data_IF_597969697120
#
_entry.id   IF_597969697120
#
_cell.length_a   1.000
_cell.length_b   1.000
_cell.length_c   1.000
_cell.angle_alpha   90.00
_cell.angle_beta   90.00
_cell.angle_gamma   90.00
#
_symmetry.space_group_name_H-M   'P 1'
#
loop_
_entity.id
_entity.type
_entity.pdbx_description
1 polymer ?
#
# COMPACT_ATOMS: atom_id res chain seq x y z
N UNK A 1 -23.44 61.32 4.87
CA UNK A 1 -23.74 60.81 5.76
C UNK A 1 -24.49 60.00 5.27
N UNK A 2 -23.59 58.36 5.25
CA UNK A 2 -24.56 57.05 5.07
C UNK A 2 -23.75 55.92 4.45
N UNK A 3 -23.59 55.08 5.45
CA UNK A 3 -22.12 54.40 5.75
C UNK A 3 -23.18 52.65 4.60
N UNK A 4 -22.39 51.65 4.83
CA UNK A 4 -22.67 50.14 4.29
C UNK A 4 -22.58 49.26 3.11
N UNK A 5 -22.45 48.63 2.18
CA UNK A 5 -21.85 47.61 3.12
C UNK A 5 -20.47 46.96 2.31
N UNK A 6 -19.24 46.62 1.89
CA UNK A 6 -19.06 44.98 1.25
C UNK A 6 -18.64 44.47 2.48
N UNK A 7 -19.21 43.18 1.44
CA UNK A 7 -19.85 41.69 1.64
C UNK A 7 -18.25 41.34 2.10
N UNK A 8 -17.74 41.13 3.14
CA UNK A 8 -16.42 40.08 3.18
C UNK A 8 -16.49 38.61 3.22
N UNK A 9 -16.51 38.27 1.30
CA UNK A 9 -16.22 37.09 1.02
C UNK A 9 -15.30 36.12 1.85
N UNK A 10 -16.12 35.25 3.22
CA UNK A 10 -15.06 34.64 4.11
C UNK A 10 -14.90 32.87 3.23
N UNK A 11 -13.74 33.18 2.55
CA UNK A 11 -12.72 32.04 1.62
C UNK A 11 -12.23 31.29 3.13
N UNK A 12 -13.18 30.50 3.23
CA UNK A 12 -12.39 28.98 4.23
C UNK A 12 -11.75 28.61 3.31
N UNK A 13 -10.44 28.62 3.21
CA UNK A 13 -9.32 27.70 2.71
C UNK A 13 -9.20 26.49 3.46
N UNK A 14 -9.86 25.61 2.32
CA UNK A 14 -9.84 24.07 2.83
C UNK A 14 -7.98 23.41 2.85
N UNK A 15 -7.88 23.81 4.11
CA UNK A 15 -6.50 23.15 4.50
C UNK A 15 -6.10 21.76 4.40
N UNK A 16 -6.64 21.41 3.44
CA UNK A 16 -6.19 19.80 3.55
C UNK A 16 -5.08 20.08 2.95
N UNK A 17 -3.88 18.84 4.23
CA UNK A 17 -2.43 18.61 4.01
C UNK A 17 -2.39 18.14 2.56
N UNK A 18 -1.36 18.90 1.72
CA UNK A 18 -0.40 18.33 0.45
C UNK A 18 -0.64 16.66 0.67
N UNK A 19 -0.77 16.14 -0.33
CA UNK A 19 -0.62 14.86 -0.48
C UNK A 19 1.00 13.99 -0.07
N UNK A 20 1.07 13.20 0.86
CA UNK A 20 2.15 12.53 1.11
C UNK A 20 2.86 11.85 -0.08
N UNK A 21 4.17 12.30 -0.40
CA UNK A 21 4.63 11.89 -1.57
C UNK A 21 5.08 10.38 -1.46
N UNK A 22 4.96 9.22 -1.45
CA UNK A 22 5.44 8.00 -1.98
C UNK A 22 7.57 8.27 -2.44
N UNK A 23 8.15 7.61 -1.45
CA UNK A 23 9.59 7.82 -1.84
C UNK A 23 9.73 6.61 -2.16
N UNK A 24 10.62 6.82 -3.76
CA UNK A 24 10.91 5.07 -4.48
C UNK A 24 11.82 4.71 -3.86
N UNK A 25 12.48 4.83 -2.72
CA UNK A 25 13.39 3.96 -2.12
C UNK A 25 12.47 2.94 -1.24
N UNK A 26 11.12 3.15 -0.90
CA UNK A 26 10.65 2.29 -0.05
C UNK A 26 9.30 2.31 -0.49
N UNK A 27 9.23 1.62 -1.17
CA UNK A 27 7.44 1.42 -1.91
C UNK A 27 7.31 -0.18 -2.45
N UNK A 28 5.65 -0.60 -2.61
CA UNK A 28 5.18 -1.77 -3.55
C UNK A 28 5.13 -1.25 -4.69
N UNK A 29 5.39 -1.51 -6.09
CA UNK A 29 5.58 -0.50 -7.16
C UNK A 29 4.83 -1.11 -8.45
N UNK A 30 4.46 -2.72 -8.16
CA UNK A 30 4.10 -3.27 -9.40
C UNK A 30 3.61 -4.98 -8.77
N UNK A 31 2.85 -5.60 -9.31
CA UNK A 31 2.42 -6.87 -8.78
C UNK A 31 1.56 -6.93 -10.29
N UNK A 32 1.38 -8.55 -10.05
CA UNK A 32 0.97 -9.43 -10.69
C UNK A 32 0.52 -10.99 -10.69
N UNK A 33 -0.58 -11.21 -10.52
CA UNK A 33 -1.32 -12.59 -10.47
C UNK A 33 -0.76 -13.52 -11.42
N UNK A 34 -0.60 -14.71 -10.82
CA UNK A 34 -0.35 -16.12 -11.80
C UNK A 34 -1.49 -17.06 -11.28
N UNK A 35 -1.61 -18.16 -11.66
CA UNK A 35 -2.83 -19.48 -11.35
C UNK A 35 -2.39 -19.57 -10.16
N UNK A 36 -1.52 -19.49 -9.34
CA UNK A 36 -1.15 -20.13 -7.77
C UNK A 36 -1.24 -19.13 -7.03
N UNK A 37 -0.51 -18.06 -7.22
CA UNK A 37 -0.22 -16.38 -6.19
C UNK A 37 0.12 -15.31 -7.08
N UNK A 38 0.25 -14.40 -6.04
CA UNK A 38 0.97 -13.22 -6.26
C UNK A 38 1.89 -12.64 -6.26
N UNK A 39 2.39 -12.10 -7.42
CA UNK A 39 3.94 -11.62 -6.45
C UNK A 39 3.80 -10.45 -7.00
N UNK A 40 4.70 -9.51 -5.82
CA UNK A 40 4.68 -8.48 -5.54
C UNK A 40 6.16 -7.85 -5.69
N UNK A 41 6.38 -6.52 -6.91
CA UNK A 41 7.86 -6.05 -6.74
C UNK A 41 8.16 -4.93 -5.53
N UNK A 42 9.17 -4.98 -4.72
CA UNK A 42 8.99 -3.86 -3.46
C UNK A 42 10.26 -3.38 -3.59
N UNK A 43 10.63 -2.36 -3.43
CA UNK A 43 11.75 -1.57 -3.21
C UNK A 43 11.99 -1.17 -1.95
N UNK A 44 13.24 -1.53 -1.29
CA UNK A 44 13.64 -0.71 -0.15
C UNK A 44 13.06 -1.96 1.12
N UNK A 45 12.29 -2.84 0.90
CA UNK A 45 12.15 -3.75 2.19
C UNK A 45 13.40 -4.72 2.54
N UNK A 46 13.83 -5.08 1.52
CA UNK A 46 15.23 -6.42 1.70
C UNK A 46 16.39 -5.00 1.05
N UNK A 47 16.54 -4.07 2.09
CA UNK A 47 17.63 -3.08 1.83
C UNK A 47 18.97 -3.30 2.25
N UNK A 48 19.30 -4.44 3.05
CA UNK A 48 20.10 -4.94 3.43
C UNK A 48 21.28 -5.79 2.86
N UNK A 49 22.71 -5.45 2.27
CA UNK A 49 23.24 -5.91 1.59
C UNK A 49 23.31 -7.71 1.74
N UNK A 50 23.15 -8.43 1.19
CA UNK A 50 23.09 -10.10 1.64
C UNK A 50 22.17 -10.27 2.56
N UNK A 51 20.80 -9.73 2.74
CA UNK A 51 19.84 -9.89 4.00
C UNK A 51 18.41 -9.54 3.30
N UNK A 52 18.17 -10.83 3.14
CA UNK A 52 16.41 -10.84 2.68
C UNK A 52 16.06 -11.10 3.91
N UNK A 53 14.83 -10.54 3.85
CA UNK A 53 13.92 -10.64 5.25
C UNK A 53 13.05 -12.16 5.47
N UNK A 54 12.96 -12.88 5.98
CA UNK A 54 12.31 -14.63 5.95
C UNK A 54 11.18 -14.05 5.80
N UNK A 55 10.05 -14.92 4.76
CA UNK A 55 9.16 -14.35 4.17
C UNK A 55 8.18 -14.99 5.88
N UNK A 56 8.64 -15.21 6.87
CA UNK A 56 7.89 -15.31 8.33
C UNK A 56 7.48 -13.88 8.78
N UNK A 57 8.23 -12.94 8.41
CA UNK A 57 9.01 -11.21 8.41
C UNK A 57 7.37 -10.54 7.70
N UNK A 58 6.56 -10.78 7.40
CA UNK A 58 5.96 -10.23 6.10
C UNK A 58 4.90 -11.04 6.00
N UNK A 59 3.92 -9.85 5.57
CA UNK A 59 2.59 -10.00 5.19
C UNK A 59 2.16 -9.76 3.79
N UNK A 60 1.62 -10.26 3.07
CA UNK A 60 1.13 -8.82 1.94
C UNK A 60 -0.19 -8.52 2.43
N UNK A 61 -0.79 -7.74 2.20
CA UNK A 61 -2.06 -6.68 2.81
C UNK A 61 -2.58 -6.47 1.32
N UNK A 62 -4.40 -6.94 1.42
CA UNK A 62 -5.04 -6.71 0.38
C UNK A 62 -5.93 -5.74 0.89
N UNK A 63 -6.26 -5.10 0.12
CA UNK A 63 -7.16 -3.90 0.46
C UNK A 63 -6.02 -3.15 1.50
N UNK A 64 -5.77 -1.66 0.83
CA UNK A 64 -4.90 -1.01 2.24
C UNK A 64 -5.72 -0.51 2.89
N UNK A 65 -5.40 -0.41 4.59
CA UNK A 65 -6.07 0.03 5.44
C UNK A 65 -6.47 -1.64 6.53
N UNK A 66 -7.22 -1.71 7.15
CA UNK A 66 -7.69 -3.07 7.72
C UNK A 66 -8.38 -4.25 7.08
N UNK A 67 -7.34 -4.12 6.08
CA UNK A 67 -7.49 -5.13 5.12
C UNK A 67 -6.81 -6.91 5.31
N UNK A 68 -7.02 -7.64 4.27
CA UNK A 68 -6.51 -9.07 4.50
C UNK A 68 -5.29 -9.37 4.34
N UNK A 69 -4.70 -9.75 5.28
CA UNK A 69 -3.31 -10.36 5.53
C UNK A 69 -2.90 -12.15 5.17
N UNK A 70 -2.15 -11.94 4.06
CA UNK A 70 -1.75 -13.18 4.05
C UNK A 70 -0.13 -13.44 4.03
N UNK A 71 0.20 -14.89 4.47
CA UNK A 71 1.57 -15.06 4.98
C UNK A 71 2.36 -14.94 3.66
N UNK A 72 3.32 -14.02 3.37
CA UNK A 72 4.12 -14.27 2.21
C UNK A 72 5.65 -15.41 2.33
N UNK A 73 5.37 -16.58 1.03
CA UNK A 73 5.80 -17.32 1.25
C UNK A 73 7.05 -17.55 0.64
N UNK A 74 7.59 -16.60 -0.46
CA UNK A 74 8.96 -15.68 -0.57
C UNK A 74 9.22 -14.83 -0.78
N UNK A 75 10.55 -14.42 -0.09
CA UNK A 75 10.93 -13.04 -0.06
C UNK A 75 12.35 -13.00 -0.37
N UNK A 76 12.80 -12.42 -1.59
CA UNK A 76 14.37 -12.63 -2.72
C UNK A 76 14.23 -11.11 -3.25
N UNK A 77 15.38 -10.45 -2.80
CA UNK A 77 15.24 -8.94 -3.14
C UNK A 77 13.79 -8.21 -3.17
N UNK A 78 14.10 -7.90 -4.13
CA UNK A 78 12.47 -6.66 -4.64
C UNK A 78 11.28 -7.99 -5.32
N UNK A 79 11.32 -8.94 -4.86
CA UNK A 79 10.42 -10.12 -5.24
C UNK A 79 10.28 -10.66 -4.10
N UNK A 80 8.67 -10.53 -4.01
CA UNK A 80 7.67 -11.28 -2.90
C UNK A 80 6.67 -11.92 -3.45
N UNK A 81 6.10 -13.41 -2.84
CA UNK A 81 5.71 -14.16 -3.28
C UNK A 81 3.96 -14.36 -2.14
N UNK A 82 2.83 -14.57 -2.12
CA UNK A 82 1.85 -14.44 -1.56
C UNK A 82 1.01 -15.64 -2.34
N UNK A 83 0.06 -15.95 -1.25
CA UNK A 83 -1.27 -16.58 -2.21
C UNK A 83 -2.03 -15.74 -2.41
N UNK A 84 -3.15 -16.30 -3.18
CA UNK A 84 -4.40 -15.18 -2.98
C UNK A 84 -5.23 -15.25 -1.84
N UNK A 85 -5.89 -13.99 -1.50
CA UNK A 85 -6.73 -13.93 -0.63
C UNK A 85 -7.69 -14.93 -0.40
N UNK A 86 -8.64 -15.02 0.07
CA UNK A 86 -10.10 -15.87 0.27
C UNK A 86 -10.68 -14.80 -0.80
N UNK A 87 -11.44 -14.98 -1.97
CA UNK A 87 -12.33 -14.02 -2.77
C UNK A 87 -13.52 -13.43 -2.23
N UNK A 88 -14.03 -14.14 -1.15
CA UNK A 88 -15.11 -13.73 -0.46
C UNK A 88 -14.77 -12.55 1.14
N UNK A 89 -13.41 -12.86 1.16
CA UNK A 89 -12.86 -11.48 1.50
C UNK A 89 -12.81 -10.59 1.26
N UNK A 90 -12.80 -10.21 0.14
CA UNK A 90 -12.32 -9.40 -0.93
C UNK A 90 -13.74 -8.57 -1.59
N UNK A 91 -13.90 -7.45 -0.91
CA UNK A 91 -15.01 -6.20 -2.16
C UNK A 91 -14.69 -6.36 -3.51
N UNK A 92 -14.97 -6.72 -3.85
CA UNK A 92 -15.08 -7.21 -5.76
C UNK A 92 -15.23 -5.92 -6.26
N UNK A 93 -16.40 -4.69 -5.47
CA UNK A 93 -16.71 -3.67 -6.26
C UNK A 93 -15.74 -2.54 -6.45
N UNK A 94 -14.40 -3.19 -6.07
CA UNK A 94 -13.30 -1.86 -6.09
C UNK A 94 -12.07 -2.12 -6.57
N UNK A 95 -11.53 -1.42 -6.79
CA UNK A 95 -9.94 -1.75 -6.81
C UNK A 95 -9.07 -1.98 -6.07
N UNK A 96 -8.70 -3.42 -5.99
CA UNK A 96 -7.97 -4.02 -4.88
C UNK A 96 -6.51 -3.39 -4.72
N UNK A 97 -6.27 -2.34 -3.97
CA UNK A 97 -4.69 -2.28 -3.84
C UNK A 97 -3.75 -3.56 -3.05
N UNK A 98 -2.90 -3.39 -3.09
CA UNK A 98 -1.96 -4.74 -2.90
C UNK A 98 -0.86 -4.49 -2.35
N UNK A 99 -0.40 -4.79 -1.31
CA UNK A 99 0.80 -4.23 -0.53
C UNK A 99 1.65 -5.22 0.94
N UNK A 100 2.70 -5.03 0.97
CA UNK A 100 3.16 -5.56 2.01
C UNK A 100 3.36 -4.99 3.33
N UNK A 101 3.14 -5.66 4.56
CA UNK A 101 3.27 -5.59 6.01
C UNK A 101 5.08 -5.86 6.50
N UNK A 102 5.66 -5.50 7.24
CA UNK A 102 6.65 -5.80 7.91
C UNK A 102 6.26 -6.02 9.43
N UNK A 103 6.04 -7.15 9.70
CA UNK A 103 5.66 -7.79 10.67
C UNK A 103 6.02 -7.01 12.71
N UNK A 104 7.08 -7.39 12.44
CA UNK A 104 7.94 -7.00 13.19
C UNK A 104 8.04 -5.41 13.61
N UNK A 105 7.69 -4.91 12.60
CA UNK A 105 7.89 -2.88 12.39
C UNK A 105 5.97 -2.53 12.49
N UNK A 106 5.82 -3.48 12.47
CA UNK A 106 3.91 -2.81 12.28
C UNK A 106 4.02 -1.61 11.68
N UNK A 107 4.73 -2.16 10.26
CA UNK A 107 4.57 -0.93 8.94
C UNK A 107 3.81 -1.62 7.53
N UNK A 108 3.09 -0.85 7.34
CA UNK A 108 2.40 -1.51 6.13
C UNK A 108 3.30 -0.48 4.90
N UNK A 109 4.03 -1.29 4.01
CA UNK A 109 4.84 -0.16 2.85
C UNK A 109 3.72 0.31 2.29
N UNK A 110 4.27 1.63 1.73
CA UNK A 110 3.68 2.48 1.06
C UNK A 110 3.39 1.83 -0.22
N UNK A 111 2.42 1.44 -1.07
CA UNK A 111 1.93 0.81 -2.63
C UNK A 111 1.01 1.63 -3.23
N UNK A 112 1.65 1.88 -4.41
CA UNK A 112 1.18 1.74 -6.16
C UNK A 112 0.17 0.78 -6.94
N UNK A 113 0.94 -0.33 -6.44
CA UNK A 113 0.24 -1.49 -7.11
C UNK A 113 -1.41 -2.20 -6.63
N UNK A 114 -1.91 -2.95 -7.54
CA UNK A 114 -2.79 -3.29 -7.29
C UNK A 114 -3.21 -4.85 -7.75
N UNK A 115 -4.10 -5.63 -7.29
CA UNK A 115 -4.20 -6.94 -7.09
C UNK A 115 -5.22 -7.28 -8.23
N UNK A 116 -5.34 -7.82 -9.32
CA UNK A 116 -5.52 -8.05 -9.96
C UNK A 116 -6.07 -10.15 -9.97
N UNK A 117 -7.22 -10.66 -9.77
CA UNK A 117 -7.86 -12.14 -9.64
C UNK A 117 -7.45 -12.61 -10.92
#
# INVERSE_FOLDING_TARGET
>A
MLVTGTSEEDETQDQSPAPELIRWNFMVYESFSTEDDVVLFAKGVNHRQGYDRPPTELNCVFQIGDGIRTAVTSSVQEVFRCPHPDPFDLDSNSRIGVSLEIIAENIVVPSVAYYTP
#
